data_IF_054852348512
#
_entry.id   IF_054852348512
#
_cell.length_a   1.000
_cell.length_b   1.000
_cell.length_c   1.000
_cell.angle_alpha   90.00
_cell.angle_beta   90.00
_cell.angle_gamma   90.00
#
_symmetry.space_group_name_H-M   'P 1'
#
loop_
_entity.id
_entity.type
_entity.pdbx_description
1 polymer ?
#
# COMPACT_ATOMS: atom_id res chain seq x y z
N UNK A 1 4.05 0.19 3.82
CA UNK A 1 4.56 0.51 4.72
C UNK A 1 2.96 0.34 6.31
N UNK A 2 3.31 0.60 7.33
CA UNK A 2 1.79 0.59 8.57
C UNK A 2 1.10 -0.70 8.52
N UNK A 3 1.20 -1.82 8.27
CA UNK A 3 0.95 -3.12 8.57
C UNK A 3 0.52 -2.99 9.50
N UNK A 4 -0.81 -3.83 10.04
CA UNK A 4 -1.08 -4.07 11.31
C UNK A 4 0.14 -5.81 11.80
N UNK A 5 1.03 -5.48 12.71
CA UNK A 5 2.13 -6.28 13.70
C UNK A 5 1.14 -8.09 13.32
N UNK A 6 1.86 -8.61 13.15
CA UNK A 6 1.32 -10.42 13.08
C UNK A 6 0.63 -10.68 11.97
N UNK A 7 0.15 -9.66 10.81
CA UNK A 7 -0.60 -10.19 10.11
C UNK A 7 -0.07 -10.20 8.42
N UNK A 8 1.10 -10.14 8.70
CA UNK A 8 2.36 -10.48 6.86
C UNK A 8 2.30 -11.87 7.18
N UNK A 9 1.81 -12.34 5.39
CA UNK A 9 1.22 -13.62 5.05
C UNK A 9 2.35 -14.12 4.29
N UNK A 10 2.69 -13.26 4.03
CA UNK A 10 4.31 -13.65 3.17
C UNK A 10 5.75 -13.48 3.72
N UNK A 11 7.01 -13.90 3.26
CA UNK A 11 8.01 -14.05 3.89
C UNK A 11 9.01 -13.42 2.94
N UNK A 12 10.50 -13.33 2.70
CA UNK A 12 10.87 -12.91 2.24
C UNK A 12 11.63 -14.35 0.58
N UNK A 13 11.53 -13.59 -0.38
CA UNK A 13 11.70 -14.60 -1.63
C UNK A 13 10.24 -15.37 -2.01
N UNK A 14 9.02 -15.12 -1.02
CA UNK A 14 7.98 -16.00 -1.58
C UNK A 14 7.51 -15.05 -2.95
N UNK A 15 7.41 -16.24 -4.32
CA UNK A 15 6.16 -15.38 -5.24
C UNK A 15 4.87 -14.82 -4.68
N UNK A 16 4.66 -13.76 -5.38
CA UNK A 16 3.32 -13.22 -4.99
C UNK A 16 2.64 -13.27 -6.23
N UNK A 17 1.02 -13.14 -5.98
CA UNK A 17 -0.05 -12.97 -7.22
C UNK A 17 -0.46 -11.91 -7.02
N UNK A 18 -1.11 -11.33 -8.12
CA UNK A 18 -2.19 -10.25 -8.04
C UNK A 18 -3.28 -10.84 -7.51
N UNK A 19 -4.25 -10.25 -6.32
CA UNK A 19 -5.37 -10.61 -5.21
C UNK A 19 -5.02 -11.20 -4.40
N UNK A 20 -3.63 -11.67 -4.15
CA UNK A 20 -2.79 -12.22 -2.69
C UNK A 20 -2.83 -11.20 -2.17
N UNK A 21 -3.42 -11.75 -0.61
CA UNK A 21 -3.26 -10.90 0.83
C UNK A 21 -2.18 -10.99 1.01
N UNK A 22 -1.53 -9.79 1.69
CA UNK A 22 0.14 -9.76 1.97
C UNK A 22 0.25 -9.34 3.57
N UNK A 23 -1.36 -9.00 4.00
CA UNK A 23 -1.27 -8.32 5.46
C UNK A 23 -2.78 -7.60 5.39
N UNK A 24 -2.73 -6.98 6.68
CA UNK A 24 -3.88 -6.15 7.19
C UNK A 24 -3.16 -4.70 7.24
N UNK A 25 -4.01 -3.72 6.90
CA UNK A 25 -4.03 -2.22 7.21
C UNK A 25 -3.74 -2.20 8.61
N UNK A 26 -2.53 -1.32 9.11
CA UNK A 26 -2.43 -1.12 10.21
C UNK A 26 -2.21 0.28 10.73
N UNK A 27 -1.50 0.30 12.23
CA UNK A 27 -0.77 1.67 12.06
C UNK A 27 0.79 1.40 12.64
N UNK A 28 1.17 0.50 12.44
CA UNK A 28 2.69 0.69 12.93
C UNK A 28 3.63 1.70 12.46
N UNK A 29 4.82 1.88 13.85
CA UNK A 29 5.44 2.49 13.14
C UNK A 29 5.35 4.08 13.21
N UNK A 30 6.11 4.87 12.72
CA UNK A 30 5.42 6.38 13.14
C UNK A 30 4.55 6.75 12.04
N UNK A 31 3.43 6.77 12.69
CA UNK A 31 2.20 7.18 12.02
C UNK A 31 0.89 7.59 12.72
N UNK A 32 0.47 8.50 12.06
CA UNK A 32 -0.88 8.95 12.76
C UNK A 32 -2.17 8.14 13.38
N UNK A 33 -2.67 7.37 11.86
CA UNK A 33 -3.49 6.96 12.09
C UNK A 33 -3.50 5.35 11.22
N UNK A 34 -4.51 5.20 11.08
CA UNK A 34 -4.83 3.34 10.11
C UNK A 34 -4.88 4.01 9.03
N UNK A 35 -3.69 3.74 7.94
CA UNK A 35 -3.98 3.60 6.35
C UNK A 35 -3.00 2.82 5.64
N UNK A 36 -3.11 2.93 4.67
CA UNK A 36 -2.27 1.85 3.69
C UNK A 36 -1.18 3.21 2.93
N UNK A 37 -0.25 2.64 2.83
CA UNK A 37 0.93 3.51 2.16
C UNK A 37 1.62 2.59 1.24
N UNK A 38 1.47 3.05 0.13
CA UNK A 38 1.96 2.60 -0.96
C UNK A 38 3.61 3.15 -1.58
N UNK A 39 4.19 2.95 -1.92
CA UNK A 39 4.96 3.20 -2.86
C UNK A 39 5.74 2.19 -3.83
N UNK A 40 6.30 2.60 -5.32
CA UNK A 40 6.94 1.74 -6.12
C UNK A 40 8.26 1.93 -6.28
N UNK A 41 8.99 1.33 -6.72
CA UNK A 41 10.52 1.27 -6.97
C UNK A 41 11.11 0.48 -7.93
N UNK A 42 12.41 1.13 -8.95
CA UNK A 42 12.65 -0.40 -9.44
C UNK A 42 14.24 0.30 -9.67
N UNK A 43 14.68 -0.86 -9.05
CA UNK A 43 16.50 -0.67 -8.61
C UNK A 43 17.06 1.29 -8.05
N UNK A 44 16.74 1.18 -7.18
CA UNK A 44 16.80 2.25 -6.24
C UNK A 44 15.58 3.89 -6.63
N UNK A 45 15.37 3.45 -8.04
CA UNK A 45 14.67 4.86 -8.47
C UNK A 45 12.99 4.48 -8.19
N UNK A 46 12.49 5.55 -7.51
CA UNK A 46 11.09 5.85 -7.50
C UNK A 46 10.31 5.77 -8.65
N UNK A 47 9.07 5.23 -9.08
CA UNK A 47 8.05 5.22 -9.42
C UNK A 47 6.71 5.98 -9.33
N UNK A 48 6.43 6.80 -10.17
CA UNK A 48 5.09 7.46 -10.26
C UNK A 48 4.06 5.87 -10.17
N UNK A 49 3.22 6.34 -9.56
CA UNK A 49 1.95 5.57 -9.67
C UNK A 49 0.81 5.71 -10.13
N UNK A 50 -0.06 5.27 -11.18
CA UNK A 50 -0.94 5.65 -11.50
C UNK A 50 -2.24 4.97 -11.10
N UNK A 51 -3.12 5.32 -10.15
CA UNK A 51 -4.71 4.30 -10.11
C UNK A 51 -5.60 4.59 -11.33
N UNK A 52 -6.27 3.58 -11.56
CA UNK A 52 -6.97 3.49 -12.46
C UNK A 52 -8.39 3.39 -12.34
N UNK A 53 -9.53 3.50 -12.43
CA UNK A 53 -10.67 3.04 -12.20
C UNK A 53 -10.94 4.54 -11.14
N UNK A 54 -10.47 5.60 -10.99
CA UNK A 54 -10.53 6.43 -9.87
C UNK A 54 -10.71 7.47 -10.98
N UNK A 55 -12.30 7.99 -10.70
CA UNK A 55 -13.16 8.54 -11.32
C UNK A 55 -12.78 10.66 -10.33
N UNK A 56 -12.20 11.11 -11.45
CA UNK A 56 -12.37 12.77 -10.68
C UNK A 56 -10.27 12.63 -10.44
N UNK A 57 -10.17 14.29 -9.63
CA UNK A 57 -8.37 14.31 -9.48
C UNK A 57 -8.16 14.28 -8.26
N UNK A 58 -6.99 13.54 -8.33
CA UNK A 58 -6.90 12.83 -7.23
C UNK A 58 -5.67 13.72 -6.08
N UNK A 59 -6.70 14.96 -5.51
CA UNK A 59 -6.15 16.00 -4.49
C UNK A 59 -6.08 14.92 -2.94
N UNK A 60 -4.61 15.42 -2.58
CA UNK A 60 -4.22 15.34 -0.93
C UNK A 60 -5.23 15.18 0.11
N UNK A 61 -5.87 14.34 0.11
CA UNK A 61 -6.49 14.07 1.54
C UNK A 61 -7.88 13.63 0.87
N UNK A 62 -8.26 13.40 -0.39
CA UNK A 62 -9.45 12.87 -1.50
C UNK A 62 -9.41 10.66 -0.33
N UNK A 63 -10.56 10.77 -0.08
CA UNK A 63 -10.81 9.40 0.39
C UNK A 63 -11.28 8.98 -1.22
N UNK A 64 -10.56 7.89 -1.69
CA UNK A 64 -11.07 7.22 -2.56
C UNK A 64 -11.99 6.13 -2.30
N UNK A 65 -13.66 6.11 -2.48
CA UNK A 65 -14.75 5.26 -1.89
C UNK A 65 -14.66 4.37 -3.05
N UNK A 66 -14.34 3.10 -3.38
CA UNK A 66 -14.72 2.44 -4.44
C UNK A 66 -16.47 1.38 -4.02
#
# INVERSE_FOLDING_TARGET
>A
AHLRPGTVTVSTGDPVRVGQVLGEVGNSGNSSEPHLHLHAERDGLGLDLEFQGVSGPLCRGRTVRT
#
